data_IF_361910825940
#
_entry.id   IF_361910825940
#
_cell.length_a   1.000
_cell.length_b   1.000
_cell.length_c   1.000
_cell.angle_alpha   90.00
_cell.angle_beta   90.00
_cell.angle_gamma   90.00
#
_symmetry.space_group_name_H-M   'P 1'
#
loop_
_entity.id
_entity.type
_entity.pdbx_description
1 polymer ?
#
# COMPACT_ATOMS: atom_id res chain seq x y z
N UNK A 1 -21.04 21.82 26.34
CA UNK A 1 -20.51 21.59 25.42
C UNK A 1 -19.14 20.88 25.78
N UNK A 2 -18.42 21.01 27.15
CA UNK A 2 -17.49 20.43 27.83
C UNK A 2 -17.39 18.61 27.23
N UNK A 3 -19.03 18.80 28.09
CA UNK A 3 -19.21 17.31 28.15
C UNK A 3 -19.60 16.28 26.55
N UNK A 4 -19.89 16.92 26.05
CA UNK A 4 -19.97 16.10 24.27
C UNK A 4 -19.19 15.99 23.98
N UNK A 5 -17.92 16.67 23.86
CA UNK A 5 -16.32 16.79 23.11
C UNK A 5 -15.86 15.38 23.61
N UNK A 6 -15.85 15.49 25.19
CA UNK A 6 -15.22 14.37 26.21
C UNK A 6 -15.99 12.79 25.54
N UNK A 7 -16.82 12.92 25.49
CA UNK A 7 -17.70 11.79 24.70
C UNK A 7 -17.30 11.10 23.35
N UNK A 8 -16.96 11.91 22.83
CA UNK A 8 -16.78 11.64 21.39
C UNK A 8 -15.10 11.41 21.05
N UNK A 9 -14.32 12.21 22.07
CA UNK A 9 -12.76 11.64 22.12
C UNK A 9 -12.84 10.68 22.80
N UNK A 10 -13.44 9.99 23.70
CA UNK A 10 -13.58 8.48 24.18
C UNK A 10 -13.75 7.74 23.06
N UNK A 11 -14.91 7.90 22.30
CA UNK A 11 -15.30 7.17 21.69
C UNK A 11 -13.82 7.14 20.16
N UNK A 12 -13.37 7.63 19.95
CA UNK A 12 -12.31 7.95 19.14
C UNK A 12 -11.23 7.16 19.54
N UNK A 13 -11.01 7.22 20.67
CA UNK A 13 -10.20 6.29 21.46
C UNK A 13 -10.21 4.67 21.72
N UNK A 14 -11.33 4.27 22.04
CA UNK A 14 -12.38 2.74 21.77
C UNK A 14 -12.03 3.09 20.24
N UNK A 15 -12.36 2.80 19.70
CA UNK A 15 -12.03 2.77 18.32
C UNK A 15 -10.80 2.50 18.07
N UNK A 16 -9.96 3.99 18.15
CA UNK A 16 -8.49 2.93 17.72
C UNK A 16 -7.91 2.07 18.39
N UNK A 17 -8.01 2.01 19.73
CA UNK A 17 -7.63 0.49 20.63
C UNK A 17 -8.21 -0.58 19.82
N UNK A 18 -9.70 -0.96 19.76
CA UNK A 18 -10.57 -1.96 18.64
C UNK A 18 -9.42 -2.32 17.47
N UNK A 19 -9.66 -0.84 16.88
CA UNK A 19 -8.55 -1.28 15.45
C UNK A 19 -7.50 -1.74 15.23
N UNK A 20 -6.46 -1.19 16.65
CA UNK A 20 -4.57 -2.08 17.05
C UNK A 20 -5.13 -2.78 17.28
N UNK A 21 -6.02 -3.62 18.55
CA UNK A 21 -6.03 -4.83 18.67
C UNK A 21 -6.48 -5.80 17.49
N UNK A 22 -7.31 -5.59 17.06
CA UNK A 22 -7.74 -6.31 15.93
C UNK A 22 -6.76 -6.51 14.24
N UNK A 23 -5.43 -5.81 14.54
CA UNK A 23 -4.66 -5.38 13.39
C UNK A 23 -3.01 -6.08 13.79
N UNK A 24 -3.01 -6.20 15.21
CA UNK A 24 -1.92 -6.69 16.16
C UNK A 24 -1.74 -7.82 16.49
N UNK A 25 -2.76 -8.12 16.99
CA UNK A 25 -2.85 -9.38 17.76
C UNK A 25 -3.39 -10.84 16.90
N UNK A 26 -3.17 -10.78 15.53
CA UNK A 26 -3.56 -12.40 15.00
C UNK A 26 -2.36 -13.04 14.63
N UNK A 27 -2.19 -14.41 15.07
CA UNK A 27 -1.04 -14.98 14.70
C UNK A 27 -1.12 -15.38 13.29
N UNK A 28 -0.10 -15.41 12.47
CA UNK A 28 0.53 -15.31 11.17
C UNK A 28 1.38 -17.07 10.93
N UNK A 29 1.13 -18.00 11.38
CA UNK A 29 2.17 -19.35 11.17
C UNK A 29 2.45 -19.56 10.17
N UNK A 30 2.30 -19.09 8.60
CA UNK A 30 3.23 -19.11 7.45
C UNK A 30 4.74 -18.28 7.75
N UNK A 31 4.87 -17.61 9.13
CA UNK A 31 5.91 -16.48 8.88
C UNK A 31 6.77 -16.97 9.95
N UNK A 32 6.74 -18.17 10.61
CA UNK A 32 7.73 -18.69 11.92
C UNK A 32 9.03 -18.32 11.44
N UNK A 33 9.43 -19.02 9.83
CA UNK A 33 10.96 -18.76 9.81
C UNK A 33 11.28 -17.61 9.64
N UNK A 34 10.99 -16.54 9.43
CA UNK A 34 11.40 -15.37 8.81
C UNK A 34 11.28 -14.83 10.52
N UNK A 35 10.49 -14.97 11.22
CA UNK A 35 10.47 -14.28 12.47
C UNK A 35 11.87 -14.68 13.21
N UNK A 36 12.48 -16.38 12.98
CA UNK A 36 13.55 -16.50 13.83
C UNK A 36 14.89 -16.04 13.24
N UNK A 37 14.65 -15.12 11.60
CA UNK A 37 16.28 -14.72 11.29
C UNK A 37 15.85 -13.44 11.69
N UNK A 38 14.88 -13.03 12.22
CA UNK A 38 14.82 -11.59 12.56
C UNK A 38 15.19 -11.15 14.09
N UNK A 39 16.01 -10.17 14.43
CA UNK A 39 16.82 -9.74 15.55
C UNK A 39 15.78 -8.85 15.77
N UNK A 40 15.15 -9.08 17.97
CA UNK A 40 14.59 -7.81 18.36
C UNK A 40 15.15 -6.54 17.69
N UNK A 41 16.62 -6.32 17.77
CA UNK A 41 17.02 -4.96 18.07
C UNK A 41 16.71 -3.95 16.55
N UNK A 42 16.38 -5.36 15.96
CA UNK A 42 16.76 -4.18 14.29
C UNK A 42 15.41 -3.76 13.90
N UNK A 43 15.75 -2.37 13.55
CA UNK A 43 14.98 -1.12 14.04
C UNK A 43 14.17 -1.06 12.24
N UNK A 44 14.46 -1.38 11.28
CA UNK A 44 13.93 -1.67 9.79
C UNK A 44 14.64 -2.66 9.32
N UNK A 45 13.65 -3.72 9.56
CA UNK A 45 14.29 -5.11 9.07
C UNK A 45 12.97 -5.82 8.14
N UNK A 46 13.38 -6.98 7.36
CA UNK A 46 12.78 -7.25 6.35
C UNK A 46 12.41 -6.50 4.89
N UNK A 47 11.85 -6.99 3.82
CA UNK A 47 11.54 -6.75 2.49
C UNK A 47 10.74 -5.18 2.17
N UNK A 48 9.99 -5.41 3.59
CA UNK A 48 8.92 -4.42 3.95
C UNK A 48 8.87 -3.13 4.99
N UNK A 49 10.28 -3.02 5.47
CA UNK A 49 10.38 -2.91 7.20
C UNK A 49 9.74 -1.32 7.44
N UNK A 50 10.04 -0.05 6.25
CA UNK A 50 9.82 1.14 5.99
C UNK A 50 8.39 0.96 6.17
N UNK A 51 7.56 0.64 5.39
CA UNK A 51 5.97 0.47 5.02
C UNK A 51 5.74 -0.16 6.74
N UNK A 52 6.05 -0.83 7.47
CA UNK A 52 5.50 -1.40 8.78
C UNK A 52 5.82 -0.67 10.09
N UNK A 53 6.75 0.32 9.86
CA UNK A 53 7.08 1.74 10.40
C UNK A 53 6.13 2.46 10.49
N UNK A 54 5.62 2.80 9.01
CA UNK A 54 4.83 3.79 8.65
C UNK A 54 3.00 3.44 9.15
N UNK A 55 2.54 2.02 8.77
CA UNK A 55 1.67 1.93 9.46
C UNK A 55 1.42 1.65 10.80
N UNK A 56 2.43 1.64 11.33
CA UNK A 56 2.30 1.58 12.96
C UNK A 56 1.97 3.04 13.58
N UNK A 57 3.12 3.89 12.77
CA UNK A 57 2.71 5.71 13.04
C UNK A 57 1.67 5.97 12.82
N UNK A 58 0.80 5.24 11.47
CA UNK A 58 -0.77 5.82 11.14
C UNK A 58 -1.46 5.26 11.94
N UNK A 59 -1.83 4.02 12.40
CA UNK A 59 -2.21 3.15 13.44
C UNK A 59 -2.69 4.07 14.79
N UNK A 60 -1.62 4.35 15.19
CA UNK A 60 -1.84 4.93 16.62
C UNK A 60 -1.67 6.21 17.01
N UNK A 61 -1.25 7.00 15.87
CA UNK A 61 -2.10 8.34 15.99
C UNK A 61 -3.46 8.88 16.26
N UNK A 62 -4.48 7.64 15.52
CA UNK A 62 -5.64 8.29 16.05
C UNK A 62 -5.96 8.26 18.02
N UNK A 63 -5.10 7.23 18.08
CA UNK A 63 -5.02 7.02 19.52
C UNK A 63 -4.77 8.54 20.57
N UNK A 64 -3.90 8.77 19.89
CA UNK A 64 -3.08 9.41 20.14
C UNK A 64 -3.83 10.94 20.54
N UNK A 65 -4.65 11.28 19.18
CA UNK A 65 -5.59 12.40 19.21
C UNK A 65 -6.42 12.21 20.00
N UNK A 66 -7.27 11.37 20.56
CA UNK A 66 -7.87 10.44 21.42
C UNK A 66 -7.81 10.82 22.52
N UNK A 67 -6.56 10.65 23.43
CA UNK A 67 -6.06 10.80 24.90
C UNK A 67 -5.72 12.59 24.56
N UNK A 68 -5.28 13.15 23.63
CA UNK A 68 -4.96 14.76 24.19
C UNK A 68 -6.38 14.80 23.80
N UNK A 69 -7.67 15.10 23.01
CA UNK A 69 -8.69 15.46 23.32
C UNK A 69 -9.42 15.37 24.47
N UNK A 70 -9.01 13.80 25.14
CA UNK A 70 -9.78 13.87 26.35
C UNK A 70 -8.37 14.80 27.81
N UNK A 71 -8.02 15.79 27.77
CA UNK A 71 -7.32 16.48 28.24
C UNK A 71 -5.78 15.48 29.00
N UNK A 72 -5.61 14.73 28.55
CA UNK A 72 -3.97 14.03 28.48
C UNK A 72 -3.66 14.56 29.11
N UNK A 73 -2.43 14.97 29.78
CA UNK A 73 -0.83 15.45 29.35
C UNK A 73 -0.09 14.85 28.63
N UNK A 74 1.37 15.53 27.91
CA UNK A 74 1.91 14.79 26.86
C UNK A 74 2.43 13.24 27.47
N UNK A 75 3.04 13.78 28.67
CA UNK A 75 3.83 12.49 29.60
C UNK A 75 2.86 11.40 29.62
N UNK A 76 1.83 11.46 30.73
CA UNK A 76 0.83 10.58 30.69
C UNK A 76 0.34 9.68 29.16
N UNK A 77 0.02 10.53 27.91
CA UNK A 77 0.03 10.12 26.76
C UNK A 77 0.93 8.91 26.17
N UNK A 78 2.50 9.48 26.38
CA UNK A 78 3.53 9.06 26.15
C UNK A 78 3.54 7.69 26.73
N UNK A 79 3.58 7.42 27.85
CA UNK A 79 4.09 6.31 29.00
C UNK A 79 2.47 5.36 28.83
N UNK A 80 1.19 5.69 28.37
CA UNK A 80 0.44 4.42 28.09
C UNK A 80 0.89 3.85 26.82
N UNK A 81 1.01 4.93 25.90
CA UNK A 81 1.69 4.28 24.85
C UNK A 81 2.75 3.22 24.52
N UNK A 82 3.30 4.03 25.37
CA UNK A 82 4.63 2.85 25.52
C UNK A 82 3.91 1.07 26.05
N UNK A 83 3.40 1.77 27.42
CA UNK A 83 3.06 0.59 28.08
C UNK A 83 1.92 -0.30 27.08
N UNK A 84 1.22 0.28 26.81
CA UNK A 84 0.48 -0.91 25.57
C UNK A 84 0.90 -1.03 24.53
N UNK A 85 2.08 -0.74 23.96
CA UNK A 85 3.00 -1.36 22.74
C UNK A 85 4.00 -2.41 23.24
N UNK A 86 4.06 -2.14 24.62
CA UNK A 86 5.15 -3.36 25.42
C UNK A 86 4.31 -4.42 25.22
N UNK A 87 3.38 -4.43 26.11
CA UNK A 87 1.81 -5.05 26.19
C UNK A 87 1.58 -5.77 24.81
N UNK A 88 2.12 -5.50 23.49
CA UNK A 88 1.34 -6.24 22.55
C UNK A 88 2.10 -6.88 21.76
N UNK A 89 3.39 -6.47 22.36
CA UNK A 89 4.54 -6.88 21.68
C UNK A 89 5.07 -8.08 22.76
N UNK A 90 4.96 -8.39 24.23
CA UNK A 90 5.09 -8.85 25.02
C UNK A 90 3.86 -10.47 24.40
N UNK A 91 2.54 -10.15 24.35
CA UNK A 91 1.60 -10.86 24.02
C UNK A 91 1.79 -11.47 22.38
N UNK A 92 2.40 -10.70 21.64
CA UNK A 92 3.12 -11.27 20.28
C UNK A 92 3.67 -12.56 20.62
N UNK A 93 4.93 -12.14 21.07
CA UNK A 93 6.29 -12.90 21.36
C UNK A 93 5.93 -14.13 22.32
N UNK A 94 4.81 -14.08 23.37
CA UNK A 94 4.79 -15.36 24.02
C UNK A 94 3.59 -15.86 23.42
N UNK A 95 2.40 -15.13 22.79
CA UNK A 95 1.37 -15.98 22.97
C UNK A 95 1.06 -16.36 20.91
N UNK A 96 1.18 -15.65 20.62
CA UNK A 96 1.20 -15.14 18.75
C UNK A 96 1.64 -15.98 17.77
N UNK A 97 1.60 -16.93 17.77
CA UNK A 97 2.72 -17.89 16.14
C UNK A 97 2.97 -17.43 15.42
N UNK A 98 4.50 -17.22 14.64
CA UNK A 98 4.84 -15.80 13.72
C UNK A 98 4.66 -14.64 13.79
N UNK A 99 4.12 -14.38 14.87
CA UNK A 99 4.60 -12.82 14.91
C UNK A 99 6.13 -12.62 15.67
N UNK A 100 6.75 -11.11 14.91
CA UNK A 100 7.80 -11.01 15.45
C UNK A 100 7.71 -9.53 16.54
N UNK A 101 8.20 -9.55 17.36
CA UNK A 101 8.16 -8.67 18.67
C UNK A 101 9.72 -7.93 18.32
N UNK A 102 9.25 -7.05 17.81
CA UNK A 102 10.39 -5.80 17.71
C UNK A 102 10.31 -4.47 18.54
N UNK A 103 11.57 -4.06 18.91
CA UNK A 103 11.58 -2.92 19.24
C UNK A 103 11.73 -1.67 18.10
N UNK A 104 11.47 -1.72 16.84
CA UNK A 104 10.81 -0.80 15.94
C UNK A 104 9.15 -0.43 16.29
N UNK A 105 8.86 -1.32 16.36
CA UNK A 105 7.08 -2.07 16.76
C UNK A 105 6.59 -0.75 17.92
N UNK A 106 7.68 -1.39 18.94
CA UNK A 106 7.64 -0.06 20.65
C UNK A 106 7.91 1.16 19.96
N UNK A 107 8.97 1.74 19.20
CA UNK A 107 9.21 2.82 18.97
C UNK A 107 7.66 3.28 17.60
N UNK A 108 8.00 2.69 16.74
CA UNK A 108 6.63 3.19 15.75
C UNK A 108 5.62 3.67 16.29
N UNK A 109 4.83 2.51 17.38
CA UNK A 109 3.44 2.79 17.58
C UNK A 109 3.78 4.49 18.99
N UNK A 110 4.72 4.15 19.71
CA UNK A 110 4.92 5.05 20.70
C UNK A 110 4.78 6.59 19.88
N UNK A 111 5.49 6.65 18.79
CA UNK A 111 5.70 7.49 18.09
C UNK A 111 4.67 8.36 17.79
N UNK A 112 3.74 7.27 16.86
CA UNK A 112 2.84 7.54 16.59
C UNK A 112 1.57 7.86 16.90
N UNK A 113 1.42 7.54 18.38
CA UNK A 113 0.48 7.89 19.38
C UNK A 113 1.31 9.69 19.48
N UNK A 114 2.37 9.85 19.98
CA UNK A 114 3.02 11.15 20.53
C UNK A 114 2.93 12.03 19.03
N UNK A 115 3.07 11.62 18.01
CA UNK A 115 2.24 12.44 16.67
C UNK A 115 1.20 12.86 17.17
N UNK A 116 0.10 11.95 16.85
CA UNK A 116 -1.51 12.18 16.99
C UNK A 116 -1.94 13.13 18.10
N UNK A 117 -1.54 12.89 19.62
CA UNK A 117 -0.92 14.02 20.60
C UNK A 117 -0.82 15.45 20.32
N UNK A 118 0.50 15.52 19.47
CA UNK A 118 0.86 16.77 19.64
C UNK A 118 0.70 17.74 18.27
N UNK A 119 -0.54 16.69 17.23
CA UNK A 119 -1.08 17.39 16.22
C UNK A 119 -2.51 17.57 16.26
N UNK A 120 -3.29 17.19 17.47
CA UNK A 120 -4.50 17.65 17.65
C UNK A 120 -4.77 19.14 17.97
N UNK A 121 -4.20 20.10 18.79
CA UNK A 121 -4.47 21.19 18.75
C UNK A 121 -4.54 22.01 18.01
N UNK A 122 -3.35 21.46 16.56
CA UNK A 122 -3.37 22.14 15.26
C UNK A 122 -4.54 21.64 13.71
N UNK A 123 -4.95 20.42 14.43
CA UNK A 123 -6.18 19.82 13.57
C UNK A 123 -7.50 19.84 14.21
N UNK A 124 -7.89 20.70 15.49
CA UNK A 124 -8.74 21.17 16.17
C UNK A 124 -8.81 22.63 15.64
N UNK A 125 -8.00 23.29 15.32
CA UNK A 125 -7.78 24.91 14.61
C UNK A 125 -8.32 24.79 13.13
N UNK A 126 -7.91 23.52 12.21
CA UNK A 126 -8.26 23.38 11.24
C UNK A 126 -9.62 22.84 10.89
N UNK A 127 -10.14 22.83 12.42
CA UNK A 127 -11.93 22.89 11.73
C UNK A 127 -12.52 24.26 11.69
N UNK A 128 -11.60 25.20 12.26
CA UNK A 128 -12.39 26.43 12.04
C UNK A 128 -11.51 27.20 11.51
N UNK A 129 -10.37 27.20 10.23
CA UNK A 129 -9.55 28.18 9.70
C UNK A 129 -9.93 29.22 9.55
N UNK A 130 -8.33 30.21 9.76
CA UNK A 130 -8.31 31.00 8.80
C UNK A 130 -8.33 31.09 8.03
N UNK A 131 -8.53 32.43 6.95
CA UNK A 131 -7.84 32.25 5.69
C UNK A 131 -6.35 32.16 5.21
N UNK A 132 -5.51 32.58 6.24
CA UNK A 132 -4.43 32.39 6.23
C UNK A 132 -4.08 30.81 6.54
N UNK A 133 -4.32 30.39 7.48
CA UNK A 133 -4.38 28.92 8.13
C UNK A 133 -4.69 27.98 6.92
N UNK A 134 -5.50 28.07 5.97
CA UNK A 134 -6.90 27.78 4.66
C UNK A 134 -5.42 27.85 3.61
N UNK A 135 -4.59 28.84 3.23
CA UNK A 135 -3.72 28.47 1.85
C UNK A 135 -2.80 27.93 2.31
N UNK A 136 -1.88 27.83 3.91
CA UNK A 136 -0.84 27.64 4.37
C UNK A 136 -1.53 25.93 4.11
N UNK A 137 -2.16 25.73 4.50
CA UNK A 137 -2.91 23.89 4.27
C UNK A 137 -3.01 23.25 3.19
N UNK A 138 -3.69 24.22 2.57
CA UNK A 138 -3.99 23.90 0.39
C UNK A 138 -2.88 23.68 0.26
N UNK A 139 -1.77 24.51 0.38
CA UNK A 139 -0.19 24.22 0.02
C UNK A 139 0.66 23.41 0.69
N UNK A 140 -0.09 23.24 1.54
CA UNK A 140 0.67 21.96 1.89
C UNK A 140 0.47 20.58 1.68
N UNK A 141 -0.95 20.33 1.88
CA UNK A 141 -1.58 19.30 0.73
C UNK A 141 -1.16 18.99 -0.64
N UNK A 142 -1.53 20.14 -1.42
CA UNK A 142 -0.84 20.11 -3.04
C UNK A 142 0.36 19.74 -2.77
N UNK A 143 1.58 20.26 -2.12
CA UNK A 143 3.25 19.45 -2.01
C UNK A 143 3.31 18.31 -1.69
N UNK A 144 2.55 18.15 -0.38
CA UNK A 144 2.67 16.26 0.00
C UNK A 144 1.76 15.13 -0.95
N UNK A 145 1.05 15.86 -1.61
CA UNK A 145 -0.07 15.12 -2.54
C UNK A 145 0.99 14.88 -3.82
N UNK A 146 1.26 15.73 -4.54
CA UNK A 146 2.37 15.99 -5.51
C UNK A 146 3.86 15.22 -5.58
N UNK A 147 4.19 15.29 -3.73
CA UNK A 147 5.41 14.68 -3.89
C UNK A 147 5.16 12.84 -3.55
N UNK A 148 3.89 12.99 -2.91
CA UNK A 148 3.59 11.46 -3.12
C UNK A 148 3.02 10.76 -4.01
N UNK A 149 2.80 11.55 -5.08
CA UNK A 149 2.68 11.17 -6.40
C UNK A 149 3.56 11.01 -7.63
N UNK A 150 4.62 11.82 -6.83
CA UNK A 150 6.37 11.64 -7.74
C UNK A 150 6.64 10.36 -7.15
N UNK A 151 6.84 10.23 -6.03
CA UNK A 151 7.03 8.76 -5.19
C UNK A 151 6.94 7.82 -5.27
N UNK A 152 5.64 7.69 -5.55
CA UNK A 152 4.64 6.65 -6.54
C UNK A 152 5.06 6.25 -8.11
N UNK A 153 5.35 7.21 -8.46
CA UNK A 153 5.31 6.87 -9.35
C UNK A 153 6.78 6.58 -9.70
N UNK A 154 7.62 6.74 -9.54
CA UNK A 154 8.90 6.49 -9.39
C UNK A 154 8.96 5.03 -8.71
N UNK A 155 8.26 5.02 -7.77
CA UNK A 155 8.65 3.79 -6.55
C UNK A 155 8.31 2.75 -7.66
N UNK A 156 6.91 2.86 -8.42
CA UNK A 156 6.63 1.46 -9.08
C UNK A 156 6.97 1.45 -10.24
N UNK A 157 8.21 1.92 -10.77
CA UNK A 157 8.97 1.23 -11.68
C UNK A 157 9.84 -0.40 -11.18
N UNK A 158 10.14 -1.17 -12.11
CA UNK A 158 10.76 -2.11 -12.09
C UNK A 158 12.16 -1.59 -11.47
N UNK A 159 13.32 -2.07 -10.41
CA UNK A 159 14.58 -1.96 -9.97
C UNK A 159 14.95 -3.01 -10.21
N UNK A 160 15.83 -1.98 -11.32
CA UNK A 160 17.25 -2.20 -12.38
C UNK A 160 18.31 -2.66 -12.43
N UNK A 161 18.70 -2.34 -10.91
CA UNK A 161 19.83 -2.84 -10.07
C UNK A 161 20.68 -4.04 -10.38
N UNK A 162 21.66 -4.35 -11.68
CA UNK A 162 22.30 -5.48 -11.87
C UNK A 162 24.25 -5.31 -11.60
N UNK A 163 23.84 -5.45 -9.85
CA UNK A 163 25.64 -5.79 -9.81
C UNK A 163 25.61 -7.18 -9.32
N UNK A 164 24.91 -8.08 -9.49
CA UNK A 164 25.02 -9.65 -8.73
C UNK A 164 23.87 -10.63 -10.05
N UNK A 165 24.76 -11.84 -10.11
CA UNK A 165 24.03 -12.80 -10.92
C UNK A 165 22.61 -13.21 -10.32
N UNK A 166 21.82 -13.51 -11.31
CA UNK A 166 20.33 -13.87 -10.44
C UNK A 166 20.11 -15.44 -10.80
N UNK A 167 19.61 -15.90 -9.91
CA UNK A 167 19.30 -17.27 -9.64
C UNK A 167 17.92 -17.27 -10.53
N UNK A 168 17.54 -18.25 -11.02
CA UNK A 168 16.31 -18.87 -11.50
C UNK A 168 15.59 -19.77 -10.56
N UNK A 169 14.60 -20.16 -9.92
CA UNK A 169 14.18 -21.12 -8.87
C UNK A 169 12.73 -21.37 -9.57
N UNK A 170 12.56 -22.29 -10.72
CA UNK A 170 11.75 -23.06 -11.17
C UNK A 170 11.00 -23.93 -10.41
N UNK A 171 9.53 -24.27 -9.94
CA UNK A 171 9.36 -25.14 -9.18
C UNK A 171 9.85 -25.08 -7.79
N UNK A 172 10.61 -24.34 -7.07
CA UNK A 172 11.57 -24.65 -6.37
C UNK A 172 10.50 -25.13 -4.63
N UNK A 173 10.81 -26.44 -4.02
CA UNK A 173 9.76 -26.43 -2.89
C UNK A 173 10.37 -25.34 -1.45
N UNK A 174 9.31 -24.88 -0.99
CA UNK A 174 9.41 -23.65 -0.19
C UNK A 174 8.39 -24.52 1.09
N UNK A 175 8.94 -24.10 1.91
CA UNK A 175 8.12 -24.36 3.56
C UNK A 175 6.69 -23.44 3.31
N UNK A 176 5.60 -24.08 3.87
CA UNK A 176 4.13 -23.11 3.28
C UNK A 176 3.80 -23.32 2.27
N UNK A 177 4.77 -23.95 1.48
CA UNK A 177 3.81 -24.07 0.05
C UNK A 177 3.51 -25.42 -0.04
N UNK A 178 2.61 -25.87 -1.07
CA UNK A 178 2.17 -27.18 -1.81
C UNK A 178 3.90 -27.43 -3.08
N UNK A 179 3.81 -28.42 -3.50
CA UNK A 179 4.16 -28.52 -4.42
C UNK A 179 3.09 -28.40 -6.20
N UNK A 180 3.71 -28.13 -7.16
CA UNK A 180 3.48 -28.27 -8.27
C UNK A 180 2.03 -29.35 -8.95
N UNK A 181 1.00 -29.43 -8.96
CA UNK A 181 0.85 -30.94 -9.63
C UNK A 181 0.61 -30.82 -10.83
N UNK A 182 1.54 -30.66 -11.70
CA UNK A 182 2.33 -30.73 -12.70
C UNK A 182 3.61 -30.48 -13.55
N UNK A 183 4.11 -30.13 -14.69
CA UNK A 183 5.70 -29.92 -14.91
C UNK A 183 5.62 -28.77 -15.99
N UNK A 184 6.60 -27.95 -15.43
CA UNK A 184 7.12 -26.83 -16.27
C UNK A 184 7.85 -26.99 -17.45
N UNK A 185 7.60 -26.44 -18.24
CA UNK A 185 8.16 -27.49 -19.42
C UNK A 185 9.59 -26.30 -20.13
N UNK A 186 9.06 -24.82 -19.59
CA UNK A 186 10.04 -23.50 -20.29
C UNK A 186 10.14 -22.56 -19.35
N UNK A 187 11.18 -21.77 -18.57
CA UNK A 187 10.77 -20.31 -18.36
C UNK A 187 11.80 -19.88 -19.54
N UNK A 188 11.29 -18.59 -19.49
CA UNK A 188 11.92 -17.38 -20.35
C UNK A 188 11.57 -16.54 -19.64
N UNK A 189 13.06 -15.39 -19.51
CA UNK A 189 12.70 -14.05 -19.19
C UNK A 189 13.46 -13.12 -20.26
N UNK A 190 12.68 -11.85 -20.88
CA UNK A 190 13.22 -11.16 -21.42
C UNK A 190 13.70 -12.31 -23.02
N UNK A 191 12.99 -13.76 -23.08
CA UNK A 191 13.48 -13.95 -24.22
C UNK A 191 14.64 -15.22 -23.83
N UNK A 192 15.33 -14.90 -23.06
CA UNK A 192 16.25 -15.19 -21.99
C UNK A 192 15.99 -16.74 -21.09
N UNK A 193 16.11 -17.73 -21.62
CA UNK A 193 15.83 -19.22 -20.60
C UNK A 193 16.44 -19.25 -19.08
N UNK A 194 15.53 -19.46 -18.07
CA UNK A 194 15.04 -19.11 -16.79
C UNK A 194 15.91 -20.49 -16.06
N UNK A 195 17.37 -21.28 -15.83
CA UNK A 195 17.39 -22.55 -15.14
C UNK A 195 17.28 -22.73 -13.93
N UNK A 196 17.32 -23.29 -13.03
CA UNK A 196 17.83 -23.73 -11.71
C UNK A 196 19.34 -23.06 -10.97
N UNK A 197 19.47 -22.59 -11.97
CA UNK A 197 21.07 -21.94 -11.85
C UNK A 197 20.91 -20.37 -12.18
N UNK A 198 22.38 -19.72 -11.63
CA UNK A 198 22.85 -18.31 -12.37
C UNK A 198 22.61 -18.36 -13.75
N UNK A 199 20.99 -16.99 -14.15
CA UNK A 199 21.33 -16.66 -15.20
C UNK A 199 22.50 -16.26 -16.25
N UNK A 200 22.68 -16.88 -17.42
CA UNK A 200 24.08 -16.06 -17.98
C UNK A 200 23.82 -14.79 -18.03
N UNK A 201 23.03 -14.03 -18.18
CA UNK A 201 23.11 -12.38 -18.17
C UNK A 201 21.70 -12.02 -17.29
N UNK A 202 22.33 -10.48 -16.56
CA UNK A 202 21.02 -9.85 -16.28
C UNK A 202 20.55 -9.06 -17.14
N UNK A 203 18.90 -9.47 -17.43
CA UNK A 203 18.01 -8.70 -18.49
C UNK A 203 17.82 -7.69 -17.94
N UNK A 204 17.86 -6.69 -18.96
CA UNK A 204 17.75 -5.21 -18.34
C UNK A 204 16.31 -4.90 -18.20
N UNK A 205 15.36 -4.50 -17.00
CA UNK A 205 14.59 -4.42 -16.80
C UNK A 205 13.72 -2.89 -16.85
N UNK A 206 14.70 -2.03 -17.50
CA UNK A 206 14.30 -0.93 -17.20
C UNK A 206 12.98 -0.18 -18.16
N UNK A 207 12.75 -0.76 -19.02
CA UNK A 207 11.89 -0.69 -20.43
C UNK A 207 10.97 -1.33 -20.15
N UNK A 208 11.01 -2.97 -19.81
CA UNK A 208 10.37 -3.71 -19.93
C UNK A 208 10.49 -5.36 -19.70
N UNK A 209 9.73 -5.87 -19.16
CA UNK A 209 9.36 -7.44 -18.69
C UNK A 209 8.39 -8.10 -19.19
N UNK A 210 9.40 -9.16 -19.76
CA UNK A 210 8.12 -10.46 -20.51
C UNK A 210 8.67 -11.62 -19.67
N UNK A 211 8.29 -12.03 -18.84
CA UNK A 211 8.57 -13.78 -18.36
C UNK A 211 6.90 -14.19 -19.08
N UNK A 212 8.07 -15.35 -19.99
CA UNK A 212 6.30 -16.56 -19.76
C UNK A 212 6.98 -17.96 -19.26
N UNK A 213 5.94 -18.64 -19.05
CA UNK A 213 5.69 -19.47 -18.81
C UNK A 213 5.37 -20.61 -19.07
N UNK A 214 5.54 -21.41 -19.71
CA UNK A 214 5.10 -22.90 -19.83
C UNK A 214 4.76 -24.00 -19.02
N UNK A 215 3.82 -24.88 -18.98
CA UNK A 215 3.32 -25.74 -18.06
C UNK A 215 2.17 -26.73 -18.39
N UNK A 216 2.56 -27.80 -17.78
CA UNK A 216 0.80 -28.85 -17.74
C UNK A 216 0.73 -28.79 -16.90
N UNK A 217 -0.36 -29.30 -16.42
CA UNK A 217 -0.75 -29.91 -15.57
C UNK A 217 -1.54 -31.42 -15.43
N UNK A 218 -0.65 -31.67 -14.64
CA UNK A 218 -0.91 -33.28 -14.92
C UNK A 218 -2.61 -33.66 -13.52
N UNK A 219 -2.56 -33.17 -12.28
CA UNK A 219 -3.87 -33.10 -11.49
C UNK A 219 -4.41 -32.22 -11.68
N UNK A 220 -5.94 -32.14 -11.68
CA UNK A 220 -7.07 -31.18 -11.27
C UNK A 220 -7.16 -31.10 -10.19
N UNK A 221 -6.40 -31.79 -8.86
CA UNK A 221 -6.41 -31.05 -7.90
C UNK A 221 -6.04 -29.75 -7.49
N UNK A 222 -7.23 -28.87 -6.99
CA UNK A 222 -6.24 -27.31 -6.60
C UNK A 222 -5.78 -27.48 -5.26
N UNK A 223 -4.36 -27.10 -5.33
CA UNK A 223 -3.47 -26.91 -4.00
C UNK A 223 -4.16 -26.15 -2.96
N UNK A 224 -4.53 -26.74 -1.81
CA UNK A 224 -4.47 -25.81 -0.19
C UNK A 224 -4.26 -24.66 0.12
N UNK A 225 -2.36 -24.66 -0.21
CA UNK A 225 -1.73 -23.69 0.23
C UNK A 225 -1.22 -23.18 -1.35
N UNK A 226 -0.67 -21.92 -1.02
CA UNK A 226 0.32 -21.67 -1.84
C UNK A 226 1.13 -22.21 -2.98
N UNK A 227 1.53 -22.26 -4.07
CA UNK A 227 2.28 -22.74 -4.82
C UNK A 227 3.54 -21.69 -5.84
N UNK A 228 4.64 -21.94 -5.09
CA UNK A 228 5.56 -21.03 -5.77
C UNK A 228 5.92 -21.47 -6.97
N UNK A 229 5.55 -21.35 -8.48
CA UNK A 229 6.05 -21.45 -9.83
C UNK A 229 7.21 -21.68 -10.38
N UNK A 230 7.57 -19.95 -9.96
CA UNK A 230 8.90 -19.39 -10.27
C UNK A 230 9.23 -18.27 -9.01
N UNK A 231 10.59 -18.42 -8.70
CA UNK A 231 11.18 -17.28 -7.95
C UNK A 231 12.46 -16.65 -8.86
N UNK A 232 13.06 -15.68 -9.27
CA UNK A 232 14.34 -15.13 -9.50
C UNK A 232 15.07 -14.42 -8.46
N UNK A 233 15.52 -14.66 -7.73
CA UNK A 233 16.33 -14.09 -6.54
C UNK A 233 17.59 -13.38 -6.89
N UNK A 234 18.37 -12.41 -6.54
CA UNK A 234 19.64 -11.81 -6.52
C UNK A 234 20.65 -13.28 -5.72
N UNK A 235 21.76 -12.60 -5.69
CA UNK A 235 22.95 -13.57 -5.29
C UNK A 235 22.86 -13.43 -2.99
N UNK A 236 22.00 -12.12 -3.02
CA UNK A 236 21.58 -11.57 -1.60
C UNK A 236 20.25 -12.75 -1.74
N UNK A 237 19.51 -13.66 -2.31
CA UNK A 237 18.42 -14.32 -1.84
C UNK A 237 17.32 -13.20 -1.86
N UNK A 238 17.26 -11.72 -2.47
CA UNK A 238 16.01 -11.40 -2.74
C UNK A 238 15.45 -11.62 -3.92
N UNK A 239 14.02 -11.56 -3.59
CA UNK A 239 13.42 -11.99 -4.74
C UNK A 239 12.83 -10.73 -5.98
N UNK A 240 13.39 -11.11 -6.99
CA UNK A 240 13.58 -10.04 -8.23
C UNK A 240 12.20 -9.92 -9.11
N UNK A 241 11.71 -11.35 -9.28
CA UNK A 241 10.28 -11.67 -9.44
C UNK A 241 9.61 -12.84 -9.07
N UNK A 242 8.77 -12.96 -8.80
CA UNK A 242 7.61 -13.85 -8.13
C UNK A 242 6.82 -14.03 -9.00
N UNK A 243 6.32 -15.81 -9.10
CA UNK A 243 4.97 -16.10 -9.47
C UNK A 243 4.38 -17.59 -8.96
N UNK A 244 3.39 -17.23 -8.38
CA UNK A 244 2.74 -17.70 -7.19
C UNK A 244 1.17 -18.33 -7.70
N UNK A 245 0.98 -19.65 -7.40
CA UNK A 245 -0.42 -19.84 -7.78
C UNK A 245 -1.07 -19.84 -6.07
N UNK A 246 -2.04 -19.45 -6.14
CA UNK A 246 -3.47 -19.66 -5.17
C UNK A 246 -4.77 -19.85 -5.30
N UNK A 247 -5.18 -21.43 -5.18
CA UNK A 247 -5.87 -21.78 -6.15
C UNK A 247 -6.23 -21.63 -7.36
N UNK A 248 -6.73 -21.20 -8.21
CA UNK A 248 -7.44 -21.06 -9.51
C UNK A 248 -6.45 -19.47 -9.98
N UNK A 249 -6.38 -18.56 -9.09
CA UNK A 249 -5.34 -17.34 -9.20
C UNK A 249 -4.25 -17.51 -9.21
N UNK A 250 -3.18 -16.67 -9.96
CA UNK A 250 -2.16 -16.17 -10.16
C UNK A 250 -1.63 -15.07 -9.57
N UNK A 251 -0.72 -15.46 -8.67
CA UNK A 251 0.49 -13.95 -8.04
C UNK A 251 1.59 -13.40 -8.88
N UNK A 252 1.27 -12.62 -9.19
CA UNK A 252 2.77 -11.88 -9.62
C UNK A 252 3.16 -10.98 -8.82
N UNK A 253 4.32 -10.76 -8.65
CA UNK A 253 5.61 -9.46 -7.94
C UNK A 253 6.90 -9.25 -8.96
N UNK A 254 7.09 -8.13 -9.71
CA UNK A 254 8.51 -7.62 -9.54
C UNK A 254 9.23 -6.42 -8.63
N UNK A 255 10.11 -6.86 -8.29
CA UNK A 255 10.69 -5.99 -7.50
C UNK A 255 10.84 -4.59 -7.86
N UNK A 256 10.34 -3.67 -7.04
CA UNK A 256 9.98 -1.85 -7.71
C UNK A 256 11.41 -1.29 -6.80
N UNK A 257 11.50 -0.30 -7.37
CA UNK A 257 12.30 0.99 -6.64
C UNK A 257 11.65 1.28 -5.36
N UNK A 258 10.76 1.24 -4.74
CA UNK A 258 10.55 1.63 -4.13
C UNK A 258 10.76 0.39 -2.70
N UNK A 259 11.52 -0.88 -3.18
CA UNK A 259 11.89 -1.74 -2.39
C UNK A 259 13.31 -0.87 -1.90
N UNK A 260 13.74 -0.22 -2.04
CA UNK A 260 15.37 0.23 -2.16
C UNK A 260 14.93 0.70 -0.44
N UNK A 261 13.55 1.64 -0.43
CA UNK A 261 13.55 2.28 1.09
C UNK A 261 13.04 1.11 1.87
N UNK A 262 12.91 -0.10 1.48
CA UNK A 262 12.00 -1.19 2.15
C UNK A 262 10.51 -0.94 2.23
N UNK A 263 10.23 -0.31 1.00
CA UNK A 263 8.34 -0.11 0.87
C UNK A 263 8.16 -1.29 0.61
N UNK A 264 6.87 -1.62 0.55
CA UNK A 264 6.31 -3.55 -0.14
C UNK A 264 5.92 -3.03 -1.16
N UNK A 265 6.59 -4.48 -1.88
CA UNK A 265 6.26 -4.36 -3.54
C UNK A 265 5.11 -4.94 -3.53
N UNK A 266 4.43 -4.32 -4.64
CA UNK A 266 3.11 -4.50 -4.90
C UNK A 266 3.11 -6.11 -5.54
N UNK A 267 2.08 -6.59 -5.22
CA UNK A 267 1.80 -8.00 -5.78
C UNK A 267 0.29 -8.04 -6.42
N UNK A 268 0.63 -8.35 -7.87
CA UNK A 268 -0.84 -8.44 -8.32
C UNK A 268 -1.33 -9.70 -8.92
N UNK A 269 -2.83 -9.65 -8.42
CA UNK A 269 -3.82 -11.02 -8.92
C UNK A 269 -4.34 -11.00 -10.11
N UNK A 270 -4.21 -12.06 -10.84
CA UNK A 270 -5.34 -12.45 -11.55
C UNK A 270 -6.02 -13.07 -11.37
N UNK A 271 -7.30 -13.41 -11.52
CA UNK A 271 -8.45 -14.34 -11.25
C UNK A 271 -8.31 -15.41 -12.95
N UNK A 272 -8.36 -16.52 -11.99
CA UNK A 272 -8.86 -17.85 -13.42
C UNK A 272 -7.76 -18.39 -14.38
N UNK A 273 -6.12 -17.21 -14.16
CA UNK A 273 -5.34 -17.56 -14.59
C UNK A 273 -4.90 -19.05 -15.08
N UNK A 274 -5.11 -19.70 -13.86
CA UNK A 274 -4.62 -20.84 -13.06
C UNK A 274 -5.42 -22.27 -13.53
N UNK A 275 -6.81 -21.98 -13.90
CA UNK A 275 -8.00 -22.84 -14.63
C UNK A 275 -7.73 -23.49 -15.47
N UNK A 276 -6.28 -23.97 -15.23
CA UNK A 276 -5.87 -24.99 -16.82
C UNK A 276 -6.15 -26.33 -16.52
N UNK A 277 -7.15 -26.79 -17.79
CA UNK A 277 -7.16 -28.48 -18.03
C UNK A 277 -5.77 -29.08 -17.77
N UNK A 278 -6.12 -30.06 -17.17
CA UNK A 278 -5.37 -31.41 -17.14
C UNK A 278 -4.76 -31.77 -18.48
N UNK A 279 -3.74 -31.84 -18.50
CA UNK A 279 -2.97 -32.60 -19.73
C UNK A 279 -2.98 -31.90 -20.70
N UNK A 280 -2.98 -30.50 -20.90
CA UNK A 280 -3.29 -29.53 -22.21
C UNK A 280 -1.98 -28.63 -21.84
N UNK A 281 -0.95 -28.37 -23.15
CA UNK A 281 0.41 -27.46 -22.46
C UNK A 281 -0.37 -26.09 -22.66
N UNK A 282 0.37 -25.52 -21.83
CA UNK A 282 -0.70 -24.22 -21.13
C UNK A 282 0.95 -23.28 -20.90
N UNK A 283 0.20 -21.89 -21.94
CA UNK A 283 1.13 -20.59 -21.79
C UNK A 283 0.90 -19.50 -21.00
N UNK A 284 1.51 -19.06 -19.37
CA UNK A 284 1.45 -17.68 -19.08
C UNK A 284 2.14 -16.73 -19.61
N UNK A 285 2.07 -15.65 -19.96
CA UNK A 285 2.86 -14.29 -20.38
C UNK A 285 2.76 -13.17 -19.57
N UNK A 286 3.20 -12.59 -19.10
CA UNK A 286 3.74 -11.42 -18.51
C UNK A 286 4.34 -10.52 -18.97
N UNK A 287 3.76 -9.36 -19.39
CA UNK A 287 4.16 -8.33 -19.92
C UNK A 287 4.15 -6.89 -18.65
N UNK A 288 5.76 -6.66 -18.28
CA UNK A 288 5.84 -5.01 -17.65
C UNK A 288 5.77 -3.96 -18.93
N UNK A 289 4.71 -3.08 -18.78
CA UNK A 289 4.74 -1.94 -19.71
C UNK A 289 5.06 -0.82 -18.37
N UNK A 290 5.77 0.29 -19.10
CA UNK A 290 6.01 1.77 -18.37
C UNK A 290 4.48 2.02 -17.54
N UNK A 291 3.54 2.13 -18.56
CA UNK A 291 2.27 2.44 -18.10
C UNK A 291 0.88 1.34 -17.81
N UNK A 292 1.44 0.08 -17.72
CA UNK A 292 0.38 -1.26 -17.53
C UNK A 292 1.10 -2.61 -17.74
N UNK A 293 0.23 -3.26 -17.04
CA UNK A 293 0.68 -4.55 -17.08
C UNK A 293 -0.12 -5.35 -17.77
N UNK A 294 0.53 -6.35 -18.59
CA UNK A 294 -0.65 -7.74 -19.62
C UNK A 294 -0.10 -8.42 -19.03
N UNK A 295 -1.22 -9.76 -18.23
CA UNK A 295 -0.99 -10.98 -18.34
C UNK A 295 -1.87 -11.35 -19.41
N UNK A 296 -1.76 -12.71 -20.23
CA UNK A 296 -1.93 -13.40 -20.90
C UNK A 296 -1.75 -15.16 -20.20
N UNK A 297 -3.03 -15.58 -20.48
CA UNK A 297 -3.22 -16.96 -20.21
C UNK A 297 -3.59 -17.60 -20.84
N UNK A 298 -3.20 -19.33 -21.49
CA UNK A 298 -4.11 -19.80 -22.32
C UNK A 298 -3.24 -20.92 -23.56
N UNK A 299 -4.00 -22.00 -23.83
CA UNK A 299 -3.28 -22.99 -24.42
C UNK A 299 -1.95 -22.60 -25.01
N UNK A 300 -1.14 -23.63 -25.37
CA UNK A 300 0.50 -23.09 -26.47
C UNK A 300 -0.27 -23.69 -27.44
N UNK A 301 -0.23 -22.61 -28.79
CA UNK A 301 -0.39 -22.45 -29.88
C UNK A 301 -1.85 -21.92 -29.78
N UNK A 302 -2.60 -21.54 -28.67
CA UNK A 302 -3.85 -20.90 -29.47
C UNK A 302 -4.10 -19.63 -29.79
N UNK A 303 -4.93 -19.18 -30.30
CA UNK A 303 -5.55 -17.90 -30.09
C UNK A 303 -6.62 -17.40 -29.25
N UNK A 304 -6.91 -18.58 -28.49
CA UNK A 304 -8.19 -18.39 -27.59
C UNK A 304 -7.15 -17.70 -25.77
N UNK A 305 -6.44 -17.03 -25.70
CA UNK A 305 -6.35 -16.22 -24.46
C UNK A 305 -6.81 -14.94 -23.33
N UNK A 306 -6.98 -15.72 -22.17
CA UNK A 306 -7.35 -15.05 -21.42
C UNK A 306 -6.68 -13.50 -21.64
N UNK A 307 -6.76 -12.34 -21.82
CA UNK A 307 -5.98 -11.24 -21.65
C UNK A 307 -6.66 -9.95 -20.44
N UNK A 308 -5.57 -10.16 -19.80
CA UNK A 308 -5.50 -8.87 -18.70
C UNK A 308 -4.66 -7.84 -18.34
N UNK A 309 -5.22 -6.39 -18.65
CA UNK A 309 -4.81 -5.47 -18.41
C UNK A 309 -4.67 -4.94 -17.74
N UNK A 310 -3.90 -4.56 -16.71
CA UNK A 310 -3.79 -3.91 -15.46
C UNK A 310 -3.16 -2.53 -15.72
N UNK A 311 -3.70 -1.41 -15.65
CA UNK A 311 -2.71 -0.59 -16.15
C UNK A 311 -2.21 0.02 -14.56
N UNK A 312 -1.34 1.23 -15.11
CA UNK A 312 0.31 1.31 -13.40
C UNK A 312 -0.27 2.87 -13.47
N UNK A 313 -0.78 3.33 -12.49
CA UNK A 313 -1.14 5.08 -11.91
C UNK A 313 -0.01 5.30 -11.06
N UNK A 314 -0.05 6.53 -10.89
CA UNK A 314 -0.04 7.19 -9.81
C UNK A 314 -1.20 7.32 -8.75
N UNK A 315 -2.26 6.64 -8.74
CA UNK A 315 -3.16 6.64 -7.72
C UNK A 315 -3.45 5.33 -7.04
N UNK A 316 -1.74 4.47 -7.66
CA UNK A 316 -2.02 2.96 -6.87
C UNK A 316 -0.58 3.19 -5.58
N UNK A 317 -0.74 4.36 -5.33
CA UNK A 317 0.28 4.94 -4.03
C UNK A 317 -0.09 4.06 -3.04
N UNK A 318 -1.41 4.14 -2.28
CA UNK A 318 -1.69 3.27 -1.39
C UNK A 318 -1.35 2.17 -1.26
N UNK A 319 -0.95 1.16 -2.15
CA UNK A 319 0.03 -0.30 -3.05
C UNK A 319 1.16 -0.34 -1.66
N UNK A 320 2.00 0.81 -1.51
CA UNK A 320 2.81 0.71 -0.80
C UNK A 320 2.89 0.83 0.87
N UNK A 321 1.56 1.31 1.22
CA UNK A 321 1.41 1.50 2.55
C UNK A 321 -0.03 0.82 3.13
N UNK A 322 -0.60 -0.21 2.07
CA UNK A 322 -1.71 -1.02 2.38
C UNK A 322 -1.22 -2.17 4.03
N UNK A 323 -2.36 -1.81 4.53
CA UNK A 323 -2.42 -2.61 5.96
C UNK A 323 -2.07 -3.95 5.81
N UNK A 324 -2.84 -4.52 4.61
CA UNK A 324 -2.79 -6.06 4.81
C UNK A 324 -2.21 -6.76 3.49
N UNK A 325 -1.48 -6.48 3.22
CA UNK A 325 -0.76 -6.80 1.81
C UNK A 325 -1.17 -7.39 0.62
N UNK A 326 -2.26 -6.87 0.31
CA UNK A 326 -4.00 -7.41 -0.18
C UNK A 326 -3.11 -7.41 -1.39
N UNK A 327 -3.07 -8.15 -2.58
CA UNK A 327 -3.10 -8.63 -3.99
C UNK A 327 -3.51 -7.48 -4.64
N UNK A 328 -2.98 -6.69 -5.66
CA UNK A 328 -3.76 -5.83 -6.22
C UNK A 328 -4.73 -6.39 -7.90
N UNK A 329 -6.05 -6.45 -7.79
CA UNK A 329 -6.58 -6.65 -8.59
C UNK A 329 -8.14 -6.63 -8.14
N UNK A 330 -9.50 -6.32 -9.16
CA UNK A 330 -10.40 -6.28 -8.77
C UNK A 330 -11.32 -7.02 -7.93
N UNK A 331 -12.12 -6.98 -6.85
CA UNK A 331 -12.51 -4.75 -6.42
C UNK A 331 -11.98 -4.59 -6.08
N UNK A 332 -10.43 -4.81 -5.30
CA UNK A 332 -9.89 -4.35 -3.83
C UNK A 332 -9.07 -2.93 -4.82
N UNK A 333 -8.87 -2.86 -5.76
CA UNK A 333 -8.17 -1.85 -6.98
C UNK A 333 -8.45 -0.69 -6.75
N UNK A 334 -10.11 -0.83 -7.03
CA UNK A 334 -10.68 0.05 -7.13
C UNK A 334 -10.86 0.70 -5.83
N UNK A 335 -11.40 0.14 -4.83
CA UNK A 335 -12.06 0.64 -3.65
C UNK A 335 -10.77 1.69 -3.07
N UNK A 336 -9.87 0.74 -3.06
CA UNK A 336 -8.22 1.66 -2.47
C UNK A 336 -7.89 2.46 -3.47
N UNK A 337 -8.10 2.75 -4.43
CA UNK A 337 -7.62 3.54 -5.33
C UNK A 337 -8.70 4.91 -5.20
N UNK A 338 -10.19 4.96 -4.69
CA UNK A 338 -11.34 5.50 -4.06
C UNK A 338 -10.76 6.35 -3.25
N UNK A 339 -10.46 5.34 -2.13
CA UNK A 339 -10.16 5.60 -0.78
C UNK A 339 -8.53 7.42 -0.93
N UNK A 340 -8.03 6.22 -1.60
CA UNK A 340 -6.38 6.97 -1.39
C UNK A 340 -6.96 8.74 -2.16
N UNK A 341 -7.41 8.64 -3.48
CA UNK A 341 -7.80 9.94 -4.04
C UNK A 341 -8.55 10.39 -2.82
N UNK A 342 -9.16 10.10 -1.97
CA UNK A 342 -10.07 11.16 -1.28
C UNK A 342 -9.32 11.74 -0.37
N UNK A 343 -8.73 10.98 0.15
CA UNK A 343 -7.12 11.30 1.20
C UNK A 343 -6.74 12.30 0.70
N UNK A 344 -6.46 12.87 -0.27
CA UNK A 344 -5.38 13.76 -1.29
C UNK A 344 -6.39 14.95 -1.68
N UNK A 345 -7.61 14.54 -1.82
CA UNK A 345 -8.81 15.70 -2.49
C UNK A 345 -9.25 16.12 -1.61
N UNK A 346 -9.85 15.61 -0.39
CA UNK A 346 -11.02 16.11 0.87
C UNK A 346 -10.15 17.22 1.42
N UNK A 347 -9.06 17.33 1.91
CA UNK A 347 -8.19 18.39 2.86
C UNK A 347 -7.66 18.91 2.22
N UNK A 348 -7.38 19.08 0.51
CA UNK A 348 -6.96 20.37 0.61
C UNK A 348 -8.12 21.35 -0.30
N UNK A 349 -9.53 20.36 -0.76
CA UNK A 349 -11.06 20.93 -0.92
C UNK A 349 -11.65 21.79 0.41
N UNK A 350 -11.46 21.22 1.59
CA UNK A 350 -11.74 21.71 2.81
C UNK A 350 -10.90 23.36 2.72
N UNK A 351 -9.94 23.31 2.69
CA UNK A 351 -8.96 24.47 2.64
C UNK A 351 -9.80 25.44 1.64
N UNK A 352 -9.90 25.04 0.45
CA UNK A 352 -10.17 25.86 -0.29
C UNK A 352 -11.53 26.46 -0.39
N UNK A 353 -12.55 25.41 0.40
CA UNK A 353 -13.90 25.98 0.46
C UNK A 353 -13.84 27.12 1.68
N UNK A 354 -12.47 27.33 2.17
CA UNK A 354 -12.35 28.59 3.52
C UNK A 354 -12.31 30.00 2.43
N UNK A 355 -11.41 29.40 1.39
CA UNK A 355 -11.42 31.08 0.21
C UNK A 355 -12.14 31.57 0.21
N UNK A 356 -11.88 33.27 -0.87
CA UNK A 356 -13.07 33.17 -2.18
C UNK A 356 -12.65 32.70 -3.19
N UNK A 357 -13.85 32.71 -4.24
CA UNK A 357 -14.54 31.69 -5.15
C UNK A 357 -12.93 31.80 -6.01
N UNK A 358 -12.42 33.17 -6.50
CA UNK A 358 -11.02 33.26 -7.26
C UNK A 358 -9.82 32.56 -7.24
N UNK A 359 -9.60 32.46 -5.66
CA UNK A 359 -8.14 32.08 -5.16
C UNK A 359 -8.87 30.63 -4.93
N UNK A 360 -9.53 30.01 -4.51
CA UNK A 360 -10.04 28.80 -4.31
C UNK A 360 -9.66 28.06 -5.92
N UNK A 361 -10.81 28.90 -7.05
CA UNK A 361 -10.22 28.57 -8.06
C UNK A 361 -8.76 28.24 -8.79
N UNK A 362 -8.08 28.81 -8.31
CA UNK A 362 -6.71 28.89 -8.95
C UNK A 362 -5.96 27.92 -8.17
N UNK A 363 -6.02 28.05 -6.60
CA UNK A 363 -5.22 26.46 -5.79
C UNK A 363 -5.84 25.02 -6.52
N UNK A 364 -7.23 25.26 -6.81
CA UNK A 364 -7.66 23.69 -7.73
C UNK A 364 -7.16 23.26 -8.73
N UNK A 365 -6.62 24.32 -9.83
CA UNK A 365 -6.55 24.84 -10.84
C UNK A 365 -4.42 24.33 -10.45
N UNK A 366 -3.95 24.62 -9.49
CA UNK A 366 -2.75 24.10 -9.26
C UNK A 366 -2.54 22.75 -8.26
N UNK A 367 -3.35 22.28 -7.63
CA UNK A 367 -3.28 20.95 -7.29
C UNK A 367 -3.69 19.91 -8.57
N UNK A 368 -4.75 20.15 -9.55
CA UNK A 368 -4.56 19.12 -10.34
C UNK A 368 -3.55 19.36 -11.50
N UNK A 369 -2.75 20.67 -11.74
CA UNK A 369 -1.16 20.87 -12.45
C UNK A 369 -0.33 20.16 -11.24
N UNK A 370 -0.10 20.01 -10.41
CA UNK A 370 0.90 19.28 -9.82
C UNK A 370 0.62 18.12 -9.72
N UNK A 371 -0.40 17.21 -9.52
CA UNK A 371 -0.75 16.32 -10.28
C UNK A 371 -0.86 15.36 -11.05
N UNK A 372 -0.87 16.36 -12.23
CA UNK A 372 -1.01 16.08 -13.63
C UNK A 372 0.68 16.21 -14.22
N UNK A 373 1.59 17.26 -13.52
CA UNK A 373 2.71 17.42 -13.43
C UNK A 373 3.64 16.03 -12.94
N UNK A 374 3.32 15.60 -11.83
CA UNK A 374 3.92 14.39 -10.62
C UNK A 374 3.81 13.30 -11.78
N UNK A 375 2.57 12.98 -12.86
CA UNK A 375 2.54 12.10 -13.93
C UNK A 375 3.34 12.04 -15.14
N UNK A 376 3.29 13.32 -15.37
CA UNK A 376 4.42 13.49 -16.57
C UNK A 376 5.70 13.18 -16.60
N UNK A 377 6.04 13.88 -14.93
CA UNK A 377 7.36 13.24 -14.49
C UNK A 377 7.95 12.40 -14.66
N UNK A 378 6.92 11.35 -13.63
CA UNK A 378 7.43 10.04 -13.36
C UNK A 378 7.11 9.02 -14.39
N UNK A 379 6.35 9.66 -15.72
CA UNK A 379 5.91 8.63 -16.61
C UNK A 379 4.77 7.70 -16.30
N UNK A 380 4.35 7.66 -15.52
CA UNK A 380 2.70 6.60 -15.26
C UNK A 380 1.91 7.63 -15.30
N UNK A 381 0.95 7.35 -16.21
CA UNK A 381 -0.43 8.23 -16.39
C UNK A 381 -1.18 8.49 -15.32
N UNK A 382 -2.00 9.73 -15.14
CA UNK A 382 -3.07 9.25 -14.63
C UNK A 382 -4.31 9.13 -15.65
N UNK A 383 -5.20 8.39 -14.66
CA UNK A 383 -6.36 7.94 -15.46
C UNK A 383 -7.35 9.22 -15.76
N UNK A 384 -8.36 8.99 -16.42
CA UNK A 384 -9.12 10.52 -16.84
C UNK A 384 -10.27 10.00 -15.64
N UNK A 385 -10.47 8.86 -14.93
CA UNK A 385 -11.66 8.45 -14.24
C UNK A 385 -11.19 8.97 -12.74
N UNK A 386 -9.43 8.70 -12.62
CA UNK A 386 -8.85 9.52 -11.24
C UNK A 386 -9.09 10.80 -10.91
N UNK A 387 -8.57 11.21 -12.18
CA UNK A 387 -8.33 13.11 -12.05
C UNK A 387 -10.15 13.36 -11.76
N UNK A 388 -11.13 12.51 -12.88
CA UNK A 388 -12.57 13.10 -12.31
C UNK A 388 -12.55 13.05 -10.75
N UNK A 389 -12.36 12.09 -9.97
CA UNK A 389 -12.79 11.52 -9.00
C UNK A 389 -12.15 12.36 -7.84
N UNK A 390 -10.58 12.60 -8.31
CA UNK A 390 -9.90 13.96 -7.61
C UNK A 390 -10.66 14.83 -7.47
N UNK A 391 -10.66 15.45 -8.47
CA UNK A 391 -11.56 16.91 -9.19
C UNK A 391 -13.00 16.66 -7.78
N UNK A 392 -13.35 15.82 -8.06
CA UNK A 392 -14.88 15.71 -7.35
C UNK A 392 -14.69 15.27 -5.58
N UNK A 393 -14.03 15.06 -5.01
CA UNK A 393 -13.08 15.22 -4.07
C UNK A 393 -12.83 15.92 -3.53
N UNK A 394 -12.52 16.84 -4.13
CA UNK A 394 -11.86 18.13 -4.11
C UNK A 394 -13.70 19.22 -3.78
N UNK A 395 -14.18 19.30 -5.16
CA UNK A 395 -15.76 19.53 -4.90
C UNK A 395 -16.34 19.60 -3.78
N UNK A 396 -16.22 18.47 -3.28
CA UNK A 396 -17.03 17.69 -1.74
C UNK A 396 -16.25 18.40 -0.70
N UNK A 397 -15.03 18.52 -0.76
CA UNK A 397 -14.13 19.54 0.30
C UNK A 397 -14.90 20.60 0.53
N UNK A 398 -14.70 21.16 -0.56
CA UNK A 398 -15.18 22.68 -1.02
C UNK A 398 -16.18 23.21 -0.32
N UNK A 399 -17.77 21.95 -0.70
CA UNK A 399 -19.31 22.26 -0.29
C UNK A 399 -19.21 21.79 1.44
N UNK A 400 -18.39 20.63 1.77
CA UNK A 400 -18.75 20.22 3.38
C UNK A 400 -17.68 21.94 4.19
N UNK A 401 -16.86 22.60 3.67
CA UNK A 401 -16.17 23.37 4.56
C UNK A 401 -17.11 24.71 4.19
N UNK A 402 -18.09 24.91 2.98
CA UNK A 402 -19.42 26.30 2.97
C UNK A 402 -20.57 25.79 4.10
N UNK A 403 -20.82 24.32 4.00
CA UNK A 403 -21.65 23.99 4.74
C UNK A 403 -21.26 24.40 6.21
N UNK A 404 -20.05 23.82 6.51
CA UNK A 404 -19.30 24.29 7.96
C UNK A 404 -19.56 25.89 8.55
N UNK A 405 -19.18 26.65 7.35
CA UNK A 405 -19.35 28.20 7.45
C UNK A 405 -20.98 28.62 7.71
N UNK A 406 -21.59 28.16 7.10
CA UNK A 406 -22.94 28.70 7.52
C UNK A 406 -23.65 28.11 8.44
N UNK A 407 -23.54 27.01 8.87
CA UNK A 407 -23.96 26.35 10.11
C UNK A 407 -22.76 27.20 11.75
N UNK A 408 -22.06 27.69 11.36
CA UNK A 408 -20.95 28.61 12.60
C UNK A 408 -22.01 29.87 12.69
N UNK A 409 -22.13 30.66 11.55
CA UNK A 409 -23.38 32.12 11.30
C UNK A 409 -24.40 31.86 12.05
N UNK A 410 -25.41 31.26 11.47
CA UNK A 410 -26.20 30.99 12.17
C UNK A 410 -25.98 30.54 13.71
N UNK A 411 -25.33 29.64 14.16
CA UNK A 411 -25.00 29.73 15.89
C UNK A 411 -25.18 30.99 16.26
N UNK A 412 -24.36 31.08 15.29
CA UNK A 412 -23.75 32.79 15.99
C UNK A 412 -24.93 34.07 16.14
N UNK A 413 -25.41 34.08 15.05
CA UNK A 413 -26.77 35.03 14.87
C UNK A 413 -27.50 34.84 15.37
N UNK A 414 -28.30 33.27 16.07
CA UNK A 414 -29.04 32.43 17.18
C UNK A 414 -28.56 32.87 18.43
N UNK A 415 -27.31 33.29 19.17
CA UNK A 415 -27.26 33.11 20.28
C UNK A 415 -26.84 35.29 20.22
N UNK A 416 -26.92 35.85 19.36
CA UNK A 416 -26.59 37.38 19.97
C UNK A 416 -25.17 37.66 20.05
N UNK A 417 -24.77 36.58 19.78
CA UNK A 417 -22.84 37.05 19.84
C UNK A 417 -22.21 36.85 18.19
#
# INVERSE_FOLDING_TARGET
MRHAGRASAGVLALISLAVIALTTLGSNPAQLDRVAETTWSCLVCGDAGTTDVLLNLLLFAPLGVGLRWLGWSGRRAVLAMCLLTLGIEATQAVLLAGRDASLSDVLANSLGGAIGWWAWPRLARSVRPTVADARRGAALFILLGTLTWLVTGWGLHPDGLPDTPWVGQPLHHWRGHDPFPGTLQRVTLNGIDVPNEPLPSTPDLSDSLVLRIALTRNDATTPRRPVSLLRIVDATRHAQASVTQRGEELLVSVRARASRWRVRTPVWRFDDAMAVPTNVPWQLAWHWLPDRILLMSGPVGSDARTTRTIPLSVGLGWAFVHPFAAPIGPPLDYRWTVLWLALWGLPPGWCLGMLGRREATWWAAAALGGYAGASLVSGLPIRAWELALLASWIGVGVVVAAWARRATRETREATGR
#
